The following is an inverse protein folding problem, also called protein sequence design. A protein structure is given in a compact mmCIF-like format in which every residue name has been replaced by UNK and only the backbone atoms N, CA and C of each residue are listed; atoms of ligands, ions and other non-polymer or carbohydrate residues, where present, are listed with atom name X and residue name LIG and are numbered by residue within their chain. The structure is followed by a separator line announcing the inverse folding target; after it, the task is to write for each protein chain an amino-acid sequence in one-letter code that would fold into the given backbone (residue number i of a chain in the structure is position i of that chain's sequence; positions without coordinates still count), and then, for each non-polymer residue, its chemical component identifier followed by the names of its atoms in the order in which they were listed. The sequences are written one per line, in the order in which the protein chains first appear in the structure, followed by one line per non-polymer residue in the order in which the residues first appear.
data_IF_946524990781
#
_entry.id   IF_946524990781
#
_cell.length_a   1.000
_cell.length_b   1.000
_cell.length_c   1.000
_cell.angle_alpha   90.00
_cell.angle_beta   90.00
_cell.angle_gamma   90.00
#
_symmetry.space_group_name_H-M   'P 1'
#
loop_
_entity.id
_entity.type
_entity.pdbx_description
1 polymer ?
#
# COMPACT_ATOMS: atom_id res chain seq x y z
N UNK A 1 14.08 22.88 3.15
CA UNK A 1 12.87 22.11 3.83
C UNK A 1 11.66 22.26 2.97
N UNK A 2 11.39 21.16 1.82
CA UNK A 2 10.39 21.33 0.79
C UNK A 2 9.25 20.47 1.09
N UNK A 3 8.26 20.73 1.75
CA UNK A 3 6.82 20.31 1.87
C UNK A 3 6.44 18.80 1.17
N UNK A 4 7.12 19.51 -0.42
CA UNK A 4 6.37 18.84 -1.35
C UNK A 4 7.47 17.08 -1.28
N UNK A 5 6.28 15.76 -1.61
CA UNK A 5 7.00 14.24 -1.06
C UNK A 5 8.18 13.91 -2.59
N UNK A 6 9.67 14.09 -2.14
CA UNK A 6 10.15 14.06 -3.19
C UNK A 6 11.24 12.38 -3.31
N UNK A 7 10.65 11.63 -4.49
CA UNK A 7 11.38 10.08 -4.54
C UNK A 7 12.59 10.19 -3.77
N UNK A 8 13.40 10.91 -3.89
CA UNK A 8 14.68 10.61 -3.63
C UNK A 8 15.31 10.99 -1.76
N UNK A 9 13.90 11.58 -1.39
CA UNK A 9 14.31 12.12 0.10
C UNK A 9 12.56 11.50 0.56
N UNK A 10 11.78 10.31 0.25
CA UNK A 10 10.69 10.60 0.58
C UNK A 10 9.89 10.71 1.87
N UNK A 11 11.14 10.23 3.10
CA UNK A 11 10.84 10.90 4.07
C UNK A 11 10.89 12.23 5.33
N UNK A 12 11.68 12.92 3.96
CA UNK A 12 11.31 14.51 3.94
C UNK A 12 10.22 15.62 4.75
N UNK A 13 9.48 14.96 3.96
CA UNK A 13 8.46 15.59 3.92
C UNK A 13 7.55 15.45 5.32
N UNK A 14 7.70 14.97 5.91
CA UNK A 14 6.98 14.64 7.28
C UNK A 14 7.64 15.51 8.15
N UNK A 15 6.49 16.39 8.70
CA UNK A 15 6.92 17.36 9.74
C UNK A 15 5.73 17.17 11.49
N UNK A 16 6.63 16.92 12.35
CA UNK A 16 6.02 16.54 13.56
C UNK A 16 6.50 16.93 14.81
N UNK A 17 5.75 17.41 15.87
CA UNK A 17 6.50 17.50 16.71
C UNK A 17 6.06 16.48 18.02
N UNK A 18 5.15 16.06 17.77
CA UNK A 18 4.60 14.67 18.49
C UNK A 18 5.92 13.33 18.24
N UNK A 19 6.29 13.27 19.55
CA UNK A 19 7.59 12.16 19.87
C UNK A 19 6.75 10.72 19.36
N UNK A 20 5.26 10.84 19.43
CA UNK A 20 5.06 9.05 19.20
C UNK A 20 5.11 9.47 17.67
N UNK A 21 4.64 10.04 16.97
CA UNK A 21 4.68 10.15 15.47
C UNK A 21 6.44 10.29 14.89
N UNK A 22 6.97 10.99 15.33
CA UNK A 22 8.55 10.71 14.85
C UNK A 22 8.69 9.23 15.36
N UNK A 23 9.02 8.39 16.43
CA UNK A 23 8.93 6.87 16.94
C UNK A 23 8.32 6.24 15.28
N UNK A 24 6.79 6.49 15.19
CA UNK A 24 6.15 5.84 14.25
C UNK A 24 7.26 6.27 12.39
N UNK A 25 7.05 7.68 12.37
CA UNK A 25 7.90 7.73 11.11
C UNK A 25 9.84 7.20 11.16
N UNK A 26 10.28 7.18 12.01
CA UNK A 26 11.77 6.54 12.41
C UNK A 26 11.12 4.97 12.11
N UNK A 27 10.49 4.48 12.65
CA UNK A 27 10.03 2.64 12.57
C UNK A 27 9.51 2.50 11.05
N UNK A 28 8.95 2.96 10.31
CA UNK A 28 8.57 3.40 8.75
C UNK A 28 9.85 3.10 8.11
N UNK A 29 10.74 3.94 8.32
CA UNK A 29 11.91 4.17 7.47
C UNK A 29 13.05 3.01 8.17
N UNK A 30 13.22 2.56 8.99
CA UNK A 30 13.82 1.18 9.18
C UNK A 30 12.86 -0.04 8.70
N UNK A 31 11.53 -0.04 8.42
CA UNK A 31 10.86 -1.36 8.34
C UNK A 31 10.41 -1.39 6.71
N UNK A 32 10.63 -0.37 6.06
CA UNK A 32 10.72 0.20 4.64
C UNK A 32 11.64 -0.59 3.98
N UNK A 33 12.98 -0.99 4.92
CA UNK A 33 14.13 -1.50 3.93
C UNK A 33 14.11 -3.03 3.86
N UNK A 34 12.76 -3.90 4.89
CA UNK A 34 12.68 -5.34 4.99
C UNK A 34 11.42 -5.72 3.93
N UNK A 35 11.65 -7.11 2.96
CA UNK A 35 10.71 -7.79 2.75
C UNK A 35 9.43 -8.59 3.59
N UNK A 36 8.68 -7.74 4.11
CA UNK A 36 7.67 -8.25 4.92
C UNK A 36 6.32 -6.87 4.73
N UNK A 37 5.26 -7.75 4.78
CA UNK A 37 4.03 -6.65 5.05
C UNK A 37 4.11 -6.03 5.63
N UNK A 38 3.66 -4.14 5.94
CA UNK A 38 3.36 -3.76 6.91
C UNK A 38 1.99 -3.16 7.26
N UNK A 39 1.81 -3.37 8.21
CA UNK A 39 0.25 -2.88 8.93
C UNK A 39 0.49 -1.43 9.03
N UNK A 40 -0.22 -0.38 8.58
CA UNK A 40 -0.24 1.21 8.82
C UNK A 40 -1.49 1.17 9.69
N UNK A 41 -1.48 1.99 10.95
CA UNK A 41 -2.70 1.99 11.42
C UNK A 41 -2.67 3.67 12.12
N UNK A 42 -3.62 4.38 12.28
CA UNK A 42 -4.38 5.35 12.73
C UNK A 42 -5.69 5.77 12.00
N UNK A 43 -5.63 7.15 12.80
CA UNK A 43 -7.07 7.82 12.38
C UNK A 43 -6.97 8.61 10.90
N UNK A 44 -8.33 8.47 10.34
CA UNK A 44 -8.55 9.25 8.98
C UNK A 44 -7.56 10.66 9.07
N UNK A 45 -6.86 10.90 7.83
CA UNK A 45 -6.21 12.47 7.78
C UNK A 45 -4.97 12.61 8.24
N UNK A 46 -4.33 11.38 8.99
CA UNK A 46 -3.33 11.40 9.36
C UNK A 46 -2.37 10.82 8.96
N UNK A 47 -2.12 10.86 7.40
CA UNK A 47 -0.77 10.75 6.49
C UNK A 47 -0.44 9.12 6.12
N UNK A 48 -1.14 7.97 6.41
CA UNK A 48 -1.03 6.70 6.03
C UNK A 48 -0.34 6.44 4.87
N UNK A 49 -1.37 7.12 3.80
CA UNK A 49 -1.06 7.24 2.10
C UNK A 49 0.22 7.66 2.10
N UNK A 50 0.79 8.60 2.39
CA UNK A 50 2.28 9.47 2.22
C UNK A 50 3.03 8.51 2.96
N UNK A 51 3.01 7.73 4.50
CA UNK A 51 4.02 6.59 4.98
C UNK A 51 4.48 5.79 3.95
N UNK A 52 3.18 4.94 3.27
CA UNK A 52 3.14 3.87 2.69
C UNK A 52 3.78 4.03 1.42
N UNK A 53 3.68 5.00 0.59
CA UNK A 53 4.29 5.51 -0.12
C UNK A 53 5.62 6.04 0.18
N UNK A 54 5.95 6.79 0.92
CA UNK A 54 7.33 6.81 1.32
C UNK A 54 8.45 5.26 1.74
N UNK A 55 7.55 4.78 2.31
CA UNK A 55 8.20 3.12 2.79
C UNK A 55 8.17 2.43 1.36
N UNK A 56 7.85 2.87 0.38
CA UNK A 56 7.83 2.71 -1.00
C UNK A 56 9.11 2.82 -1.69
N UNK A 57 9.40 4.16 -1.70
CA UNK A 57 10.52 4.87 -2.25
C UNK A 57 11.49 4.57 -1.72
N UNK A 58 11.56 4.11 -0.46
CA UNK A 58 12.89 4.33 0.67
C UNK A 58 13.03 2.97 0.67
N UNK A 59 13.04 1.81 -0.10
CA UNK A 59 12.89 -0.09 -0.19
C UNK A 59 13.84 -0.21 -1.06
N UNK A 60 14.39 -1.29 -1.38
CA UNK A 60 14.90 -1.96 -2.60
C UNK A 60 14.20 -2.15 -3.94
N UNK A 61 12.48 -1.67 -3.96
CA UNK A 61 11.45 -1.87 -4.81
C UNK A 61 11.35 -0.05 -5.08
N UNK A 62 12.13 0.23 -5.29
CA UNK A 62 11.52 2.02 -5.31
C UNK A 62 11.42 2.27 -6.42
N UNK A 63 12.01 1.44 -7.86
CA UNK A 63 12.30 1.68 -8.98
C UNK A 63 11.10 0.94 -9.74
N UNK A 64 10.22 0.29 -9.01
CA UNK A 64 9.10 -0.91 -9.11
C UNK A 64 7.58 -0.09 -9.31
N UNK A 65 6.50 -0.63 -9.33
CA UNK A 65 5.35 0.00 -9.65
C UNK A 65 4.85 0.15 -8.22
N UNK A 66 4.17 1.35 -8.06
CA UNK A 66 3.31 1.59 -6.33
C UNK A 66 1.78 1.51 -6.62
N UNK A 67 0.84 1.00 -6.02
CA UNK A 67 -0.45 0.67 -6.53
C UNK A 67 -0.87 0.90 -5.09
N UNK A 68 -1.68 1.79 -5.11
CA UNK A 68 -2.90 1.88 -4.05
C UNK A 68 -3.77 1.89 -3.99
N UNK A 69 -4.61 1.10 -3.57
CA UNK A 69 -6.29 1.08 -3.81
C UNK A 69 -6.77 1.00 -2.50
N UNK A 70 -8.06 1.59 -2.57
CA UNK A 70 -9.39 1.88 -1.63
C UNK A 70 -10.30 0.90 -1.83
N UNK A 71 -9.97 -0.39 -0.29
CA UNK A 71 -10.57 -1.37 -0.32
C UNK A 71 -12.16 -1.18 -0.16
N UNK A 72 -12.51 0.11 0.37
CA UNK A 72 -13.79 0.89 0.55
C UNK A 72 -15.08 0.66 -0.47
N UNK A 73 -15.60 0.28 -0.82
CA UNK A 73 -17.18 0.85 -1.97
C UNK A 73 -17.14 -0.03 -2.75
N UNK A 74 -16.17 -1.12 -3.06
CA UNK A 74 -16.79 -1.78 -4.47
C UNK A 74 -17.79 -3.09 -4.05
N UNK A 75 -18.46 -4.01 -4.87
CA UNK A 75 -18.89 -4.73 -4.89
C UNK A 75 -17.86 -5.98 -4.87
N UNK A 76 -18.39 -7.15 -4.37
CA UNK A 76 -17.16 -8.56 -3.80
C UNK A 76 -16.68 -8.90 -5.40
N UNK A 77 -17.69 -8.99 -6.47
CA UNK A 77 -17.06 -9.17 -7.78
C UNK A 77 -16.33 -8.56 -8.31
N UNK A 78 -16.41 -7.54 -8.30
CA UNK A 78 -15.69 -6.39 -8.84
C UNK A 78 -14.60 -6.09 -7.87
N UNK A 79 -14.23 -6.08 -6.65
CA UNK A 79 -12.98 -5.78 -6.09
C UNK A 79 -12.74 -7.17 -6.14
N UNK A 80 -12.97 -8.48 -6.55
CA UNK A 80 -11.85 -9.63 -7.04
C UNK A 80 -11.26 -9.92 -7.63
N UNK A 81 -12.21 -9.15 -9.24
CA UNK A 81 -11.90 -9.47 -10.69
C UNK A 81 -10.11 -8.06 -10.46
N UNK A 82 -10.79 -6.86 -9.78
CA UNK A 82 -9.56 -5.69 -9.62
C UNK A 82 -8.55 -6.48 -9.26
N UNK A 83 -8.31 -7.13 -7.88
CA UNK A 83 -7.23 -7.60 -7.45
C UNK A 83 -6.81 -8.95 -7.85
N UNK A 84 -7.29 -9.72 -8.22
CA UNK A 84 -6.50 -11.34 -8.94
C UNK A 84 -7.10 -11.10 -10.56
N UNK A 85 -7.44 -10.34 -11.24
CA UNK A 85 -7.85 -10.38 -12.51
C UNK A 85 -8.95 -11.26 -12.51
N UNK A 86 -9.51 -12.06 -14.11
CA UNK A 86 -10.32 -12.88 -14.41
C UNK A 86 -9.70 -13.29 -15.83
N UNK A 87 -10.28 -14.50 -16.12
CA UNK A 87 -10.26 -15.44 -17.55
C UNK A 87 -11.82 -16.16 -17.61
N UNK A 88 -12.03 -15.38 -18.75
CA UNK A 88 -12.95 -15.13 -19.31
C UNK A 88 -12.90 -15.75 -21.18
N UNK A 89 -13.11 -17.47 -21.49
CA UNK A 89 -12.79 -17.93 -22.20
C UNK A 89 -11.07 -17.68 -22.55
N UNK A 90 -11.15 -17.09 -23.78
CA UNK A 90 -9.97 -16.68 -23.92
C UNK A 90 -9.38 -15.16 -23.53
N UNK A 91 -9.99 -14.20 -23.10
CA UNK A 91 -9.80 -13.12 -22.54
C UNK A 91 -9.65 -13.77 -21.36
N UNK A 92 -8.18 -12.68 -20.74
CA UNK A 92 -7.57 -12.70 -19.56
C UNK A 92 -7.35 -10.90 -19.19
N UNK A 93 -8.10 -10.65 -17.81
CA UNK A 93 -7.67 -9.65 -17.59
C UNK A 93 -6.98 -9.69 -15.90
N UNK A 94 -5.99 -8.77 -16.12
CA UNK A 94 -4.54 -8.79 -14.82
C UNK A 94 -5.27 -7.95 -13.70
N UNK A 95 -5.14 -9.00 -12.91
CA UNK A 95 -5.63 -8.29 -11.44
C UNK A 95 -3.97 -7.14 -10.84
N UNK A 96 -4.27 -5.80 -10.13
CA UNK A 96 -3.06 -5.32 -9.89
C UNK A 96 -2.38 -5.99 -8.79
N UNK A 97 -2.91 -7.34 -8.31
CA UNK A 97 -1.47 -7.77 -7.50
C UNK A 97 -0.45 -8.32 -8.74
N UNK A 98 -0.73 -9.00 -9.53
CA UNK A 98 0.63 -9.18 -10.76
C UNK A 98 0.52 -8.13 -11.53
N UNK A 99 0.07 -6.85 -11.89
CA UNK A 99 0.17 -5.83 -12.51
C UNK A 99 1.49 -5.18 -11.53
N UNK A 100 1.32 -5.37 -9.96
CA UNK A 100 2.18 -4.75 -9.10
C UNK A 100 3.46 -5.67 -8.78
N UNK A 101 4.03 -6.67 -9.67
CA UNK A 101 4.85 -7.79 -9.37
C UNK A 101 5.82 -7.05 -9.37
N UNK A 102 6.58 -7.50 -8.20
CA UNK A 102 7.85 -6.90 -8.07
C UNK A 102 7.88 -5.72 -6.92
N UNK A 103 6.63 -4.74 -6.97
CA UNK A 103 6.26 -3.49 -6.39
C UNK A 103 5.44 -3.47 -5.52
N UNK A 104 5.08 -2.70 -5.11
CA UNK A 104 4.10 -2.47 -3.81
C UNK A 104 2.27 -2.14 -4.07
N UNK A 105 1.80 -2.52 -3.07
CA UNK A 105 0.30 -2.74 -3.47
C UNK A 105 0.09 -2.10 -1.61
N UNK A 106 -0.70 -0.48 -1.68
CA UNK A 106 -1.42 -0.33 -0.46
C UNK A 106 -2.51 -0.75 -0.74
N UNK A 107 -3.12 -1.49 0.19
CA UNK A 107 -4.49 -1.84 0.78
C UNK A 107 -5.15 -0.71 1.71
N UNK A 108 -5.85 0.26 1.33
CA UNK A 108 -6.12 1.84 1.73
C UNK A 108 -7.60 0.93 2.48
N UNK A 109 -8.06 0.68 3.69
CA UNK A 109 -9.25 0.37 4.80
C UNK A 109 -9.33 -0.85 4.15
N UNK A 110 -8.01 -1.74 4.63
CA UNK A 110 -8.30 -3.16 5.11
C UNK A 110 -9.32 -3.58 5.47
N UNK A 111 -9.75 -3.41 6.44
CA UNK A 111 -10.82 -3.57 6.94
C UNK A 111 -11.82 -3.97 6.91
N UNK A 112 -12.17 -3.38 5.72
CA UNK A 112 -13.97 -3.60 4.97
C UNK A 112 -13.82 -4.23 3.73
N UNK A 113 -12.75 -5.01 3.68
CA UNK A 113 -12.53 -6.13 2.50
C UNK A 113 -13.57 -7.44 3.61
N UNK A 114 -14.72 -7.83 2.92
CA UNK A 114 -15.51 -9.21 3.35
C UNK A 114 -14.28 -10.39 3.82
N UNK A 115 -15.29 -11.17 4.25
CA UNK A 115 -14.79 -12.32 4.75
C UNK A 115 -14.39 -13.02 4.00
N UNK A 116 -14.56 -13.10 2.91
CA UNK A 116 -14.24 -13.83 1.28
C UNK A 116 -13.18 -13.68 0.63
N UNK A 117 -13.29 -12.10 0.73
CA UNK A 117 -11.99 -11.60 0.05
C UNK A 117 -10.55 -11.86 0.67
N UNK A 118 -10.90 -11.50 2.17
CA UNK A 118 -9.51 -11.76 3.03
C UNK A 118 -8.95 -13.16 3.05
N UNK A 119 -10.28 -14.19 2.97
CA UNK A 119 -10.03 -15.55 2.48
C UNK A 119 -9.05 -15.82 1.58
N UNK A 120 -9.55 -14.96 0.17
CA UNK A 120 -8.58 -14.93 -0.75
C UNK A 120 -7.48 -14.64 -0.74
N UNK A 121 -6.91 -13.52 0.02
CA UNK A 121 -6.12 -12.73 0.34
C UNK A 121 -4.96 -13.30 0.86
N UNK A 122 -5.41 -14.04 1.80
CA UNK A 122 -4.52 -14.85 3.00
C UNK A 122 -3.54 -16.03 1.55
N UNK A 123 -4.14 -16.31 0.62
CA UNK A 123 -3.86 -17.67 -0.23
C UNK A 123 -2.98 -17.04 -1.48
N UNK A 124 -3.56 -15.98 -1.84
CA UNK A 124 -2.99 -15.52 -2.95
C UNK A 124 -1.22 -15.41 -2.49
#
# INVERSE_FOLDING_TARGET
MTLKFDPQHPFDCFVTQSETMKSSVENALRFAMFDVPLLIQGETGTGKDLLAKACHYQSLRRDKKFIAVNCAGLPDEDAESEMFGRKVGSSETIGFFEYANEGTVLLDGIAELSLNLQAKLLRF
#
